data_IF_038040850997
#
_entry.id   IF_038040850997
#
_cell.length_a   1.000
_cell.length_b   1.000
_cell.length_c   1.000
_cell.angle_alpha   90.00
_cell.angle_beta   90.00
_cell.angle_gamma   90.00
#
_symmetry.space_group_name_H-M   'P 1'
#
loop_
_entity.id
_entity.type
_entity.pdbx_description
1 polymer ?
#
# COMPACT_ATOMS: atom_id res chain seq x y z
N UNK A 1 -12.70 24.21 18.06
CA UNK A 1 -13.01 24.14 16.14
C UNK A 1 -12.49 25.31 15.59
N UNK A 2 -11.64 25.46 15.13
CA UNK A 2 -11.38 26.10 13.94
C UNK A 2 -12.02 26.37 12.50
N UNK A 3 -13.24 26.98 12.71
CA UNK A 3 -14.06 26.46 11.81
C UNK A 3 -14.09 27.81 10.91
N UNK A 4 -13.11 28.79 11.18
CA UNK A 4 -12.83 29.89 10.32
C UNK A 4 -11.26 29.63 9.74
N UNK A 5 -11.61 29.41 8.15
CA UNK A 5 -10.61 29.11 7.14
C UNK A 5 -9.24 30.29 7.20
N UNK A 6 -9.73 31.78 7.52
CA UNK A 6 -9.04 33.27 7.87
C UNK A 6 -8.37 32.52 9.13
N UNK A 7 -8.84 32.14 10.00
CA UNK A 7 -7.96 31.97 10.90
C UNK A 7 -6.89 30.95 11.35
N UNK A 8 -7.10 29.39 10.26
CA UNK A 8 -5.90 28.77 10.33
C UNK A 8 -4.79 29.22 10.04
N UNK A 9 -4.49 30.33 8.78
CA UNK A 9 -3.51 30.60 8.01
C UNK A 9 -2.82 31.90 8.94
N UNK A 10 -3.54 31.86 10.05
CA UNK A 10 -2.77 32.82 11.00
C UNK A 10 -1.79 31.91 11.95
N UNK A 11 -2.30 30.61 12.46
CA UNK A 11 -1.51 29.67 13.41
C UNK A 11 -0.09 30.22 13.00
N UNK A 12 0.79 29.51 14.23
CA UNK A 12 2.35 29.60 13.64
C UNK A 12 3.14 28.71 14.40
N UNK A 13 2.53 28.49 15.46
CA UNK A 13 2.95 27.69 16.52
C UNK A 13 2.30 26.84 17.87
N UNK A 14 2.29 25.55 17.70
CA UNK A 14 2.20 25.24 18.47
C UNK A 14 2.96 24.66 19.64
N UNK A 15 2.74 24.83 20.73
CA UNK A 15 3.91 24.88 21.94
C UNK A 15 3.03 23.68 23.08
N UNK A 16 1.92 23.28 23.03
CA UNK A 16 1.46 22.54 23.88
C UNK A 16 -0.11 21.86 23.28
N UNK A 17 -0.35 20.36 23.00
CA UNK A 17 -1.41 20.64 23.12
C UNK A 17 -2.69 20.57 23.45
N UNK A 18 -2.31 20.46 25.44
CA UNK A 18 -2.72 20.27 26.50
C UNK A 18 -3.88 18.79 26.55
N UNK A 19 -4.61 19.13 27.50
CA UNK A 19 -5.17 17.86 28.49
C UNK A 19 -6.73 17.62 27.44
N UNK A 20 -6.66 18.04 26.54
CA UNK A 20 -8.56 18.65 26.00
C UNK A 20 -8.42 17.24 25.10
N UNK A 21 -9.78 16.44 24.69
CA UNK A 21 -10.23 15.81 23.74
C UNK A 21 -10.39 16.33 22.52
N UNK A 22 -9.44 16.05 21.24
CA UNK A 22 -9.80 16.70 19.74
C UNK A 22 -11.08 15.70 19.68
N UNK A 23 -12.22 16.42 18.81
CA UNK A 23 -13.27 16.06 18.45
C UNK A 23 -12.94 15.44 16.75
N UNK A 24 -11.91 16.32 16.28
CA UNK A 24 -12.12 16.32 14.59
C UNK A 24 -10.71 17.36 14.04
N UNK A 25 -9.80 16.08 13.35
CA UNK A 25 -8.70 16.79 13.03
C UNK A 25 -8.88 18.04 11.46
N UNK A 26 -10.13 17.49 10.96
CA UNK A 26 -10.49 17.57 9.37
C UNK A 26 -10.26 19.11 9.68
N UNK A 27 -9.76 18.92 8.14
CA UNK A 27 -8.62 20.58 8.01
C UNK A 27 -8.12 21.28 8.99
N UNK A 28 -7.78 20.88 10.25
CA UNK A 28 -7.51 21.53 11.39
C UNK A 28 -6.56 22.35 11.19
N UNK A 29 -5.48 22.11 10.23
CA UNK A 29 -4.41 23.79 10.25
C UNK A 29 -4.34 23.61 8.46
N UNK A 30 -4.97 23.36 7.75
CA UNK A 30 -5.11 23.61 6.51
C UNK A 30 -4.98 25.56 6.09
N UNK A 31 -3.78 25.36 5.16
CA UNK A 31 -3.20 26.98 4.86
C UNK A 31 -2.03 27.11 6.22
N UNK A 32 -2.07 26.88 7.12
CA UNK A 32 -1.28 26.97 7.82
C UNK A 32 0.56 26.97 7.43
N UNK A 33 0.66 28.10 6.52
CA UNK A 33 1.76 27.79 5.70
C UNK A 33 3.11 28.25 6.66
N UNK A 34 2.74 28.37 7.66
CA UNK A 34 4.54 29.31 8.55
C UNK A 34 4.30 28.11 10.16
N UNK A 35 3.33 26.84 9.72
CA UNK A 35 3.02 26.01 11.04
C UNK A 35 4.86 25.47 11.37
N UNK A 36 4.58 25.61 12.77
CA UNK A 36 5.86 24.89 13.38
C UNK A 36 5.02 24.53 14.51
N UNK A 37 5.02 22.98 15.71
CA UNK A 37 5.05 22.35 16.29
C UNK A 37 6.00 21.78 16.94
N UNK A 38 6.92 22.14 17.89
CA UNK A 38 7.82 22.45 18.90
C UNK A 38 7.04 21.31 20.31
N UNK A 39 5.74 21.29 20.58
CA UNK A 39 5.13 20.54 21.52
C UNK A 39 6.03 19.55 21.82
N UNK A 40 5.93 19.02 23.21
CA UNK A 40 6.83 17.87 23.54
C UNK A 40 5.31 16.79 24.07
N UNK A 41 4.09 17.46 24.12
CA UNK A 41 3.12 16.43 24.55
C UNK A 41 2.24 16.02 23.31
N UNK A 42 1.30 15.31 23.65
CA UNK A 42 0.34 15.18 22.54
C UNK A 42 -0.76 15.19 22.29
N UNK A 43 -1.29 15.43 21.13
CA UNK A 43 -2.77 15.32 21.52
C UNK A 43 -3.65 14.63 21.29
N UNK A 44 -4.80 14.61 22.66
CA UNK A 44 -5.86 13.16 22.76
C UNK A 44 -6.72 13.50 21.66
N UNK A 45 -6.09 12.46 20.88
CA UNK A 45 -6.70 11.93 19.20
C UNK A 45 -8.18 10.40 19.67
N UNK A 46 -8.27 10.23 20.39
CA UNK A 46 -9.13 9.39 20.63
C UNK A 46 -10.43 9.54 20.21
N UNK A 47 -10.89 10.19 19.66
CA UNK A 47 -12.43 10.55 19.28
C UNK A 47 -12.38 11.19 17.85
N UNK A 48 -11.07 11.27 17.01
CA UNK A 48 -10.87 11.48 16.10
C UNK A 48 -10.45 10.75 14.89
N UNK A 49 -11.71 10.06 14.11
CA UNK A 49 -11.87 9.28 13.21
C UNK A 49 -11.24 9.88 11.62
N UNK A 50 -11.16 10.98 11.59
CA UNK A 50 -10.71 11.47 10.38
C UNK A 50 -9.74 12.95 10.46
N UNK A 51 -8.51 12.48 10.16
CA UNK A 51 -7.52 13.56 9.82
C UNK A 51 -6.96 13.71 8.69
N UNK A 52 -8.57 14.06 7.95
CA UNK A 52 -8.42 14.19 6.05
C UNK A 52 -8.26 15.93 5.73
N UNK A 53 -7.06 16.25 5.58
CA UNK A 53 -6.64 17.56 4.88
C UNK A 53 -6.41 18.35 6.58
N UNK A 54 -5.83 17.94 7.42
CA UNK A 54 -5.61 18.06 8.45
C UNK A 54 -4.28 19.31 8.24
N UNK A 55 -3.49 18.74 7.78
CA UNK A 55 -2.29 19.56 7.26
C UNK A 55 -1.66 20.04 5.81
N UNK A 56 -3.16 19.95 5.24
CA UNK A 56 -2.79 20.23 3.88
C UNK A 56 -2.68 21.52 3.77
N UNK A 57 -1.30 21.91 2.87
CA UNK A 57 -0.71 23.58 2.48
C UNK A 57 0.23 23.81 3.63
N UNK A 58 0.37 22.83 4.15
CA UNK A 58 1.43 23.55 5.80
C UNK A 58 2.43 23.33 4.91
N UNK A 59 3.41 24.36 4.14
CA UNK A 59 4.85 23.91 3.37
C UNK A 59 5.84 24.34 4.04
N UNK A 60 5.77 24.82 5.39
CA UNK A 60 6.81 25.15 6.00
C UNK A 60 6.74 23.83 7.53
N UNK A 61 6.46 22.87 7.28
CA UNK A 61 5.93 21.85 8.68
C UNK A 61 7.49 20.96 8.82
N UNK A 62 8.11 21.35 9.53
CA UNK A 62 9.64 20.61 9.05
C UNK A 62 9.94 20.08 10.47
N UNK A 63 10.53 19.01 10.73
CA UNK A 63 11.31 18.86 12.03
C UNK A 63 10.54 18.09 13.34
N UNK A 64 8.85 17.70 12.54
CA UNK A 64 7.94 17.07 14.06
C UNK A 64 8.53 15.72 14.14
N UNK A 65 8.10 15.74 15.57
CA UNK A 65 7.73 14.46 16.29
C UNK A 65 6.73 14.25 16.02
N UNK A 66 5.83 13.90 15.17
CA UNK A 66 4.01 13.15 15.24
C UNK A 66 4.02 11.67 15.62
N UNK A 67 5.58 11.25 15.68
CA UNK A 67 5.50 9.66 15.87
C UNK A 67 4.59 9.15 17.48
N UNK A 68 4.98 9.69 18.33
CA UNK A 68 3.92 9.30 19.12
C UNK A 68 2.25 9.76 19.31
N UNK A 69 1.88 9.78 18.31
CA UNK A 69 0.38 10.76 18.20
C UNK A 69 -0.47 9.13 18.21
N UNK A 70 -1.16 8.80 18.73
CA UNK A 70 -2.39 7.69 18.46
C UNK A 70 -2.90 7.56 17.67
N UNK A 71 -3.05 7.28 16.88
CA UNK A 71 -4.26 7.01 14.91
C UNK A 71 -4.95 5.73 15.36
N UNK A 72 -4.70 5.12 16.11
CA UNK A 72 -5.68 4.20 15.98
C UNK A 72 -7.05 3.88 15.87
N UNK A 73 -8.09 5.01 16.02
CA UNK A 73 -9.12 5.10 15.59
C UNK A 73 -9.25 5.87 14.30
N UNK A 74 -8.68 6.31 13.92
CA UNK A 74 -8.21 6.96 12.42
C UNK A 74 -8.76 6.00 11.48
N UNK A 75 -9.79 6.73 10.50
CA UNK A 75 -10.16 5.73 9.15
C UNK A 75 -10.01 6.34 8.05
N UNK A 76 -9.62 7.71 7.98
CA UNK A 76 -9.43 8.19 7.13
C UNK A 76 -7.97 9.10 7.21
N UNK A 77 -7.05 9.10 6.47
CA UNK A 77 -5.86 10.40 6.14
C UNK A 77 -6.05 10.52 4.97
N UNK A 78 -7.41 10.91 3.86
CA UNK A 78 -7.43 11.81 2.77
C UNK A 78 -6.51 13.50 2.99
N UNK A 79 -5.55 13.01 2.07
CA UNK A 79 -5.30 14.62 1.83
C UNK A 79 -4.34 15.20 3.09
N UNK A 80 -4.15 14.13 4.35
CA UNK A 80 -3.94 14.99 5.43
C UNK A 80 -2.24 15.44 5.39
N UNK A 81 -1.81 15.25 4.19
CA UNK A 81 -0.21 16.28 4.22
C UNK A 81 -0.38 16.76 2.45
N UNK A 82 -1.15 17.38 1.77
CA UNK A 82 -1.43 17.38 0.65
C UNK A 82 -0.94 18.48 0.63
N UNK A 83 -0.03 19.29 -0.46
CA UNK A 83 1.09 20.69 0.20
C UNK A 83 1.39 20.91 0.79
N UNK A 84 1.73 19.86 1.55
CA UNK A 84 2.86 20.35 2.34
C UNK A 84 4.02 20.15 2.24
N UNK A 85 4.42 20.64 1.45
CA UNK A 85 6.36 20.68 0.35
C UNK A 85 7.14 20.16 1.24
N UNK A 86 7.65 20.75 2.75
CA UNK A 86 8.56 20.74 2.74
C UNK A 86 8.55 19.30 3.99
N UNK A 87 7.27 18.96 4.42
CA UNK A 87 7.08 17.88 5.21
C UNK A 87 7.76 16.39 4.86
N UNK A 88 8.55 16.57 6.26
CA UNK A 88 9.38 15.15 6.04
C UNK A 88 9.32 14.70 7.74
N UNK A 89 8.10 14.53 8.52
CA UNK A 89 8.32 13.68 9.75
C UNK A 89 8.12 12.44 9.72
N UNK A 90 8.69 12.19 10.96
CA UNK A 90 8.13 10.71 11.22
C UNK A 90 7.18 10.48 12.12
N UNK A 91 6.22 9.33 11.06
CA UNK A 91 4.71 8.80 11.43
C UNK A 91 5.17 7.71 11.11
N UNK A 92 6.16 6.59 11.20
CA UNK A 92 6.44 5.13 11.60
C UNK A 92 5.37 4.50 12.31
N UNK A 93 5.21 5.16 13.61
CA UNK A 93 4.80 4.48 14.91
C UNK A 93 2.84 4.91 14.55
N UNK A 94 2.47 5.23 13.39
CA UNK A 94 1.14 5.70 13.31
C UNK A 94 0.45 4.49 12.86
N UNK A 95 -0.34 4.13 13.72
CA UNK A 95 -1.18 2.88 13.68
C UNK A 95 -2.75 3.60 12.66
N UNK A 96 -2.18 3.39 11.48
CA UNK A 96 -2.84 2.71 10.06
C UNK A 96 -4.25 1.59 10.42
N UNK A 97 -4.43 0.34 11.32
CA UNK A 97 -4.65 -0.94 10.83
C UNK A 97 -6.65 -0.89 10.36
N UNK A 98 -7.12 0.73 11.23
CA UNK A 98 -8.20 1.34 10.46
C UNK A 98 -8.03 2.13 9.27
N UNK A 99 -7.34 2.68 8.79
CA UNK A 99 -7.55 3.43 7.53
C UNK A 99 -7.72 2.50 6.55
N UNK A 100 -9.32 3.14 5.87
CA UNK A 100 -9.74 2.66 4.63
C UNK A 100 -9.42 3.73 3.54
N UNK A 101 -9.27 5.01 3.55
CA UNK A 101 -8.64 6.12 2.97
C UNK A 101 -7.86 6.44 2.60
N UNK A 102 -6.54 6.71 1.69
CA UNK A 102 -5.27 6.97 1.97
C UNK A 102 -5.10 8.12 0.70
N UNK A 103 -6.30 8.22 -0.36
CA UNK A 103 -5.80 9.11 -1.37
C UNK A 103 -5.67 10.68 -0.57
N UNK A 104 -4.58 11.12 -2.07
CA UNK A 104 -3.91 12.09 -1.64
C UNK A 104 -3.30 12.72 -0.54
N UNK A 105 -2.99 11.50 0.16
CA UNK A 105 -1.95 11.53 1.70
C UNK A 105 -0.70 12.32 1.86
N UNK A 106 0.01 12.10 0.60
CA UNK A 106 1.35 12.74 0.95
C UNK A 106 1.90 13.61 -0.93
N UNK A 107 0.74 13.79 -1.65
CA UNK A 107 0.70 14.54 -3.05
C UNK A 107 1.04 15.61 -2.97
N UNK A 108 2.10 16.14 -3.45
CA UNK A 108 2.74 17.71 -3.54
C UNK A 108 3.43 17.34 -2.23
N UNK A 109 3.94 16.58 -1.51
CA UNK A 109 4.88 16.30 -0.29
C UNK A 109 6.34 15.89 -0.67
N UNK A 110 6.68 17.34 -1.59
CA UNK A 110 7.98 16.98 -2.35
C UNK A 110 8.94 16.47 -1.65
N UNK A 111 9.60 16.64 0.14
CA UNK A 111 10.63 16.57 0.94
C UNK A 111 10.16 15.09 1.66
N UNK A 112 8.91 14.73 1.30
CA UNK A 112 8.48 13.21 2.33
C UNK A 112 9.51 12.30 1.54
N UNK A 113 10.41 11.46 2.71
CA UNK A 113 11.04 10.36 2.30
C UNK A 113 10.99 9.13 3.38
N UNK A 114 10.23 9.71 4.58
CA UNK A 114 10.02 8.24 5.85
C UNK A 114 10.18 6.89 5.23
N UNK A 115 10.35 6.56 6.47
CA UNK A 115 9.74 5.14 6.49
C UNK A 115 8.32 4.93 7.14
N UNK A 116 7.77 4.34 6.02
CA UNK A 116 6.22 3.58 6.41
C UNK A 116 6.30 2.50 5.81
N UNK A 117 7.07 1.37 5.64
CA UNK A 117 6.81 0.12 5.67
C UNK A 117 6.10 -0.03 6.28
N UNK A 118 5.41 -1.68 6.69
CA UNK A 118 4.78 -2.31 7.27
C UNK A 118 5.65 -3.59 8.32
N UNK A 119 6.92 -3.68 7.81
CA UNK A 119 7.51 -4.60 8.57
C UNK A 119 8.48 -3.51 9.43
N UNK A 120 8.05 -3.85 10.96
CA UNK A 120 9.38 -3.33 12.00
C UNK A 120 8.18 -1.96 12.48
N UNK A 121 7.16 -1.53 12.06
CA UNK A 121 6.21 -0.34 12.38
C UNK A 121 4.69 -0.35 13.30
N UNK A 122 4.51 0.26 13.10
CA UNK A 122 2.37 0.50 13.28
C UNK A 122 2.00 0.27 11.95
N UNK A 123 2.53 0.88 10.50
CA UNK A 123 1.73 0.47 9.59
C UNK A 123 0.78 -0.64 9.08
N UNK A 124 -0.11 -0.66 8.67
CA UNK A 124 -1.02 -1.19 8.58
C UNK A 124 -1.65 -0.57 7.29
N UNK A 125 -1.88 -1.64 5.85
CA UNK A 125 -2.40 -1.34 4.79
C UNK A 125 -3.77 -2.20 4.69
N UNK A 126 -3.75 -3.06 5.48
CA UNK A 126 -5.22 -4.37 4.95
C UNK A 126 -6.29 -3.75 4.89
N UNK A 127 -6.97 -2.96 5.24
CA UNK A 127 -7.93 -2.30 5.20
C UNK A 127 -8.25 -0.78 4.00
N UNK A 128 -7.11 -0.73 3.62
CA UNK A 128 -7.04 0.46 2.30
C UNK A 128 -7.52 0.33 1.32
N UNK A 129 -8.72 0.82 0.68
CA UNK A 129 -9.63 1.05 -0.86
C UNK A 129 -9.29 1.62 -1.35
N UNK A 130 -8.31 3.00 -1.52
CA UNK A 130 -8.19 3.94 -2.22
C UNK A 130 -6.99 4.49 -1.53
N UNK A 131 -5.60 4.46 -3.05
CA UNK A 131 -4.63 5.08 -2.68
C UNK A 131 -4.29 6.04 -4.10
N UNK A 132 -5.35 6.87 -4.37
CA UNK A 132 -5.59 7.54 -5.61
C UNK A 132 -4.33 8.91 -5.21
N UNK A 133 -3.79 8.87 -6.16
CA UNK A 133 -2.58 10.45 -6.20
C UNK A 133 -1.92 10.22 -4.54
N UNK A 134 -1.66 9.18 -4.37
CA UNK A 134 -1.02 9.15 -2.94
C UNK A 134 0.33 10.03 -2.71
N UNK A 135 1.22 9.82 -4.03
CA UNK A 135 2.35 10.04 -3.70
C UNK A 135 2.35 10.97 -5.01
N UNK A 136 1.40 11.54 -5.67
CA UNK A 136 2.08 12.22 -6.67
C UNK A 136 2.73 13.64 -6.66
N UNK A 137 3.42 13.85 -6.96
CA UNK A 137 4.29 15.03 -6.83
C UNK A 137 5.19 15.01 -5.78
N UNK A 138 5.64 13.81 -5.43
CA UNK A 138 6.29 13.28 -3.87
C UNK A 138 8.11 13.00 -4.64
N UNK A 139 8.56 14.11 -4.90
CA UNK A 139 9.49 14.11 -5.95
C UNK A 139 10.61 13.14 -5.19
N UNK A 140 11.17 12.91 -4.13
CA UNK A 140 12.28 12.37 -3.85
C UNK A 140 11.91 10.86 -2.85
N UNK A 141 10.66 10.75 -3.05
CA UNK A 141 9.92 9.76 -2.32
C UNK A 141 10.39 8.24 -2.76
N UNK A 142 11.05 7.47 -2.58
CA UNK A 142 11.80 5.93 -2.42
C UNK A 142 12.09 5.22 -1.55
N UNK A 143 10.70 5.28 -0.43
CA UNK A 143 11.63 4.29 0.16
C UNK A 143 10.00 2.47 0.03
N UNK A 144 10.87 1.58 0.71
CA UNK A 144 10.47 0.16 0.66
C UNK A 144 9.03 0.14 1.47
N UNK A 145 8.00 -0.22 0.30
CA UNK A 145 6.47 -0.63 0.58
C UNK A 145 5.81 -1.49 -0.13
N UNK A 146 7.04 -2.78 -0.81
CA UNK A 146 6.71 -3.71 -1.27
C UNK A 146 5.94 -4.71 0.19
N UNK A 147 6.30 -4.03 1.32
CA UNK A 147 5.56 -5.29 2.18
C UNK A 147 4.03 -5.14 2.70
N UNK A 148 3.26 -3.47 1.49
CA UNK A 148 2.16 -3.67 1.89
C UNK A 148 1.17 -4.20 1.36
N UNK A 149 0.12 -4.85 2.57
CA UNK A 149 -0.96 -5.38 1.78
C UNK A 149 -2.14 -4.46 0.75
N UNK A 150 -2.16 -4.85 -0.48
CA UNK A 150 -3.01 -4.20 -1.14
C UNK A 150 -4.33 -4.64 -1.65
N UNK A 151 -4.32 -5.88 -1.58
CA UNK A 151 -5.71 -6.74 -1.43
C UNK A 151 -6.95 -6.44 -1.84
N UNK A 152 -7.15 -5.02 -0.56
CA UNK A 152 -8.27 -4.94 -0.99
C UNK A 152 -8.38 -3.39 -1.58
N UNK A 153 -7.32 -2.65 -2.34
CA UNK A 153 -7.14 -1.25 -2.95
C UNK A 153 -7.88 -1.86 -4.04
N UNK A 154 -8.61 -0.56 -4.40
CA UNK A 154 -9.45 -0.62 -5.81
C UNK A 154 -9.18 0.48 -7.14
N UNK A 155 -8.50 1.40 -6.31
CA UNK A 155 -7.90 2.71 -7.38
C UNK A 155 -6.26 3.29 -6.65
N UNK A 156 -5.73 3.00 -7.76
CA UNK A 156 -4.25 3.38 -7.54
C UNK A 156 -4.25 4.68 -8.74
N UNK A 157 -5.01 5.27 -9.07
CA UNK A 157 -5.45 6.83 -10.01
C UNK A 157 -3.74 7.60 -10.16
N UNK A 158 -2.81 7.82 -10.55
CA UNK A 158 -2.21 9.15 -10.15
C UNK A 158 -1.01 8.63 -9.30
N UNK A 159 -1.45 7.62 -9.00
CA UNK A 159 -0.54 7.32 -7.05
C UNK A 159 0.89 7.59 -6.87
N UNK A 160 1.98 7.26 -8.42
CA UNK A 160 3.27 7.85 -8.55
C UNK A 160 3.53 8.72 -9.43
N UNK A 161 2.79 9.69 -9.87
CA UNK A 161 2.70 10.73 -11.02
C UNK A 161 3.59 11.53 -10.71
N UNK A 162 4.68 11.44 -11.05
CA UNK A 162 5.61 12.87 -11.07
C UNK A 162 6.32 12.66 -9.94
N UNK A 163 6.52 10.91 -9.52
CA UNK A 163 7.61 10.69 -8.41
C UNK A 163 8.93 10.58 -8.83
N UNK A 164 9.69 11.54 -8.91
CA UNK A 164 10.82 11.30 -9.99
C UNK A 164 11.86 10.38 -9.60
N UNK A 165 11.90 10.40 -8.15
CA UNK A 165 13.12 9.06 -7.53
C UNK A 165 12.62 7.85 -7.08
N UNK A 166 11.10 7.58 -7.06
CA UNK A 166 10.21 6.25 -6.70
C UNK A 166 11.06 5.29 -8.01
N UNK A 167 11.64 4.36 -7.09
CA UNK A 167 11.87 2.74 -7.69
C UNK A 167 11.90 1.77 -6.51
N UNK A 168 10.71 1.50 -5.44
CA UNK A 168 10.94 1.25 -4.57
C UNK A 168 10.28 -0.63 -5.40
N UNK A 169 10.36 -1.45 -5.09
CA UNK A 169 10.27 -2.55 -5.41
C UNK A 169 8.55 -3.55 -4.60
N UNK A 170 7.66 -3.26 -5.47
CA UNK A 170 6.27 -3.45 -5.40
C UNK A 170 5.63 -4.60 -6.12
N UNK A 171 6.78 -5.57 -6.95
CA UNK A 171 5.96 -6.41 -7.57
C UNK A 171 5.46 -7.51 -6.81
N UNK A 172 5.46 -7.29 -5.35
CA UNK A 172 4.60 -8.35 -4.52
C UNK A 172 3.38 -8.04 -4.46
N UNK A 173 2.64 -6.75 -4.55
CA UNK A 173 1.62 -5.85 -5.02
C UNK A 173 0.32 -6.81 -5.13
N UNK A 174 -0.55 -7.36 -4.23
CA UNK A 174 -1.66 -7.62 -4.86
C UNK A 174 -2.43 -6.84 -5.57
N UNK A 175 -2.77 -6.90 -6.76
CA UNK A 175 -3.56 -5.87 -7.82
C UNK A 175 -4.76 -6.12 -8.56
N UNK A 176 -4.84 -7.69 -7.46
CA UNK A 176 -6.46 -8.43 -8.09
C UNK A 176 -7.71 -7.61 -8.21
N UNK A 177 -7.77 -6.86 -7.04
CA UNK A 177 -9.40 -6.00 -7.03
C UNK A 177 -9.15 -4.19 -7.48
N UNK A 178 -7.64 -4.04 -8.01
CA UNK A 178 -7.51 -2.64 -8.79
C UNK A 178 -8.10 -2.27 -10.00
N UNK A 179 -9.39 -1.37 -9.76
CA UNK A 179 -9.89 -1.27 -11.52
C UNK A 179 -9.41 -0.03 -11.96
N UNK A 180 -8.21 0.70 -11.34
CA UNK A 180 -8.61 1.81 -12.09
C UNK A 180 -6.61 2.61 -11.83
N UNK A 181 -5.82 2.15 -12.63
CA UNK A 181 -4.03 2.85 -12.67
C UNK A 181 -3.69 3.65 -13.99
N UNK A 182 -5.02 4.56 -14.18
CA UNK A 182 -4.94 5.19 -14.86
C UNK A 182 -3.31 6.33 -14.70
N UNK A 183 -2.71 6.64 -15.55
CA UNK A 183 -1.47 7.63 -15.13
C UNK A 183 -0.80 6.92 -13.74
N UNK A 184 -0.01 5.81 -13.23
CA UNK A 184 -0.03 5.60 -12.02
C UNK A 184 1.49 5.99 -11.92
N UNK A 185 2.23 5.96 -13.26
CA UNK A 185 3.48 6.16 -13.07
C UNK A 185 4.04 6.94 -14.11
N UNK A 186 2.75 7.60 -14.43
CA UNK A 186 2.89 9.19 -15.38
C UNK A 186 4.72 9.89 -14.81
N UNK A 187 5.11 10.22 -15.66
CA UNK A 187 6.48 11.04 -15.49
C UNK A 187 7.39 10.57 -14.20
N UNK A 188 7.12 9.44 -14.33
CA UNK A 188 8.11 8.52 -12.94
C UNK A 188 9.44 8.46 -13.65
N UNK A 189 10.40 9.17 -13.76
CA UNK A 189 11.78 9.07 -14.27
C UNK A 189 12.39 7.66 -14.08
N UNK A 190 12.45 7.46 -12.65
CA UNK A 190 13.07 6.37 -11.99
C UNK A 190 12.49 5.00 -12.23
N UNK A 191 11.24 4.60 -12.15
CA UNK A 191 10.59 3.51 -11.80
C UNK A 191 11.03 2.90 -12.77
N UNK A 192 11.00 1.30 -12.85
CA UNK A 192 11.38 0.13 -13.71
C UNK A 192 11.51 -0.94 -12.91
N UNK A 193 10.81 -1.07 -11.65
CA UNK A 193 10.62 -2.87 -11.41
C UNK A 193 9.57 -3.46 -12.20
N UNK A 194 9.96 -5.01 -12.17
CA UNK A 194 9.20 -5.81 -12.77
C UNK A 194 7.68 -6.23 -12.47
N UNK A 195 6.55 -5.97 -13.07
CA UNK A 195 5.54 -5.71 -12.46
C UNK A 195 4.63 -6.87 -13.26
N UNK A 196 5.37 -7.61 -14.39
CA UNK A 196 4.82 -9.06 -14.84
C UNK A 196 4.20 -10.01 -14.42
N UNK A 197 4.37 -10.10 -12.75
CA UNK A 197 3.52 -10.77 -11.98
C UNK A 197 2.61 -10.41 -11.60
N UNK A 198 1.99 -8.98 -11.62
CA UNK A 198 0.47 -8.35 -11.48
C UNK A 198 -0.52 -8.85 -11.85
N UNK A 199 -1.60 -9.22 -11.17
CA UNK A 199 -3.50 -9.67 -11.50
C UNK A 199 -3.78 -8.47 -11.60
N UNK A 200 -3.85 -8.18 -13.25
CA UNK A 200 -5.01 -7.54 -13.21
C UNK A 200 -6.17 -7.59 -14.26
N UNK A 201 -6.92 -8.56 -14.24
CA UNK A 201 -8.18 -9.09 -14.74
C UNK A 201 -9.14 -8.11 -14.87
N UNK A 202 -9.30 -6.88 -13.84
CA UNK A 202 -10.35 -6.10 -13.72
C UNK A 202 -10.09 -5.07 -14.37
N UNK A 203 -8.58 -5.17 -15.45
CA UNK A 203 -8.39 -3.71 -16.57
C UNK A 203 -7.69 -4.67 -17.75
N UNK A 204 -8.51 -4.36 -18.21
CA UNK A 204 -8.89 -5.23 -19.64
C UNK A 204 -7.35 -4.97 -21.03
N UNK A 205 -6.97 -3.54 -20.74
CA UNK A 205 -6.10 -3.28 -21.29
C UNK A 205 -5.45 -2.38 -21.03
N UNK A 206 -4.27 -1.74 -21.33
CA UNK A 206 -3.24 -0.72 -20.55
C UNK A 206 -3.75 0.44 -20.52
N UNK A 207 -4.07 0.76 -19.54
CA UNK A 207 -5.01 1.91 -19.08
C UNK A 207 -3.62 3.35 -19.65
N UNK A 208 -4.64 4.28 -19.89
CA UNK A 208 -4.30 6.19 -20.14
C UNK A 208 -3.04 6.15 -19.67
N UNK A 209 -1.77 6.62 -20.08
CA UNK A 209 -0.79 7.08 -19.75
C UNK A 209 -0.14 5.77 -18.44
N UNK A 210 -0.59 5.17 -18.39
CA UNK A 210 -0.07 4.01 -17.41
C UNK A 210 1.17 5.07 -17.04
N UNK A 211 2.14 4.29 -17.64
CA UNK A 211 3.92 5.03 -18.00
C UNK A 211 4.57 5.96 -18.71
N UNK A 212 3.46 6.43 -18.92
CA UNK A 212 4.55 8.04 -20.32
C UNK A 212 5.17 8.75 -19.38
N UNK A 213 6.13 8.97 -20.13
CA UNK A 213 7.56 9.45 -19.10
C UNK A 213 8.38 8.48 -18.54
N UNK A 214 7.86 7.51 -18.16
CA UNK A 214 8.70 6.65 -17.08
C UNK A 214 9.62 6.01 -17.29
N UNK A 215 10.45 5.31 -16.61
CA UNK A 215 11.54 4.35 -17.15
C UNK A 215 11.09 3.16 -17.51
N UNK A 216 9.69 2.66 -16.99
CA UNK A 216 8.92 1.42 -16.85
C UNK A 216 9.23 0.84 -18.04
N UNK A 217 9.88 -0.03 -18.70
CA UNK A 217 10.04 -0.82 -20.19
C UNK A 217 8.91 -1.77 -20.41
N UNK A 218 8.36 -1.99 -21.49
CA UNK A 218 7.27 -2.88 -21.65
C UNK A 218 7.65 -3.86 -21.38
N UNK A 219 8.90 -4.95 -21.04
CA UNK A 219 9.09 -6.62 -20.65
C UNK A 219 8.41 -5.60 -18.90
N UNK A 220 8.38 -5.00 -18.60
CA UNK A 220 8.44 -4.77 -16.78
C UNK A 220 7.09 -5.12 -16.78
N UNK A 221 6.17 -4.89 -17.75
CA UNK A 221 4.63 -3.73 -17.41
C UNK A 221 4.10 -5.54 -16.87
N UNK A 222 2.58 -5.55 -16.88
CA UNK A 222 1.82 -6.56 -16.15
C UNK A 222 0.74 -7.04 -17.65
N UNK A 223 0.81 -8.16 -17.86
CA UNK A 223 0.00 -8.39 -19.17
C UNK A 223 -1.79 -8.10 -18.76
N UNK A 224 -1.52 -7.33 -19.13
CA UNK A 224 -3.63 -6.45 -19.23
C UNK A 224 -4.40 -7.52 -19.26
N UNK A 225 -5.40 -7.54 -18.51
CA UNK A 225 -6.22 -8.25 -18.62
C UNK A 225 -6.09 -9.70 -18.05
N UNK A 226 -5.15 -10.29 -17.88
CA UNK A 226 -5.02 -11.53 -17.39
C UNK A 226 -4.27 -11.33 -15.62
N UNK A 227 -4.54 -12.37 -15.11
CA UNK A 227 -3.80 -12.90 -13.93
C UNK A 227 -2.26 -13.43 -14.12
N UNK A 228 -1.33 -13.34 -13.95
CA UNK A 228 -0.06 -14.42 -14.23
C UNK A 228 -0.61 -15.90 -13.50
N UNK A 229 -0.74 -16.63 -14.52
CA UNK A 229 -0.86 -18.23 -13.68
C UNK A 229 0.59 -18.00 -12.83
N UNK A 230 1.16 -18.17 -11.94
CA UNK A 230 2.09 -18.44 -10.89
C UNK A 230 2.88 -19.89 -11.11
N UNK A 231 3.61 -19.51 -12.19
CA UNK A 231 4.52 -20.34 -12.44
C UNK A 231 4.46 -21.37 -11.65
N UNK A 232 3.37 -22.67 -11.76
CA UNK A 232 3.57 -23.57 -11.08
C UNK A 232 4.33 -23.68 -9.50
N UNK A 233 3.63 -23.97 -8.52
CA UNK A 233 3.97 -24.41 -7.26
C UNK A 233 5.13 -25.72 -7.61
N UNK A 234 6.06 -25.72 -7.62
CA UNK A 234 7.31 -27.14 -8.02
C UNK A 234 7.88 -27.16 -6.55
N UNK A 235 7.65 -28.41 -5.89
CA UNK A 235 7.75 -29.01 -4.89
C UNK A 235 8.31 -30.54 -4.45
N UNK A 236 9.04 -31.33 -3.77
CA UNK A 236 9.79 -32.12 -4.06
C UNK A 236 9.46 -32.97 -2.69
N UNK A 237 8.75 -33.88 -2.52
CA UNK A 237 8.53 -34.78 -1.44
C UNK A 237 8.78 -36.25 -1.38
N UNK A 238 9.44 -36.79 -0.09
CA UNK A 238 9.96 -37.71 -0.59
C UNK A 238 8.60 -39.29 0.33
N UNK A 239 8.13 -39.62 -0.75
CA UNK A 239 6.82 -40.49 0.31
C UNK A 239 7.53 -41.91 0.35
N UNK A 240 7.03 -42.35 1.73
CA UNK A 240 7.96 -43.07 2.72
C UNK A 240 7.80 -44.51 2.29
N UNK A 241 6.13 -44.35 1.90
CA UNK A 241 5.60 -46.18 1.79
C UNK A 241 4.85 -46.28 0.34
N UNK A 242 4.72 -47.45 -0.10
CA UNK A 242 3.84 -47.99 -1.18
C UNK A 242 2.60 -47.50 -0.47
N UNK A 243 1.52 -47.25 -1.46
CA UNK A 243 0.02 -47.11 -1.05
C UNK A 243 -0.17 -45.64 0.00
N UNK A 244 1.00 -44.68 0.36
CA UNK A 244 0.95 -43.26 0.72
C UNK A 244 -0.55 -42.88 0.39
N UNK A 245 -1.62 -42.20 1.47
CA UNK A 245 -2.18 -41.23 1.19
C UNK A 245 -1.11 -39.95 1.60
N UNK A 246 -1.45 -39.29 0.29
CA UNK A 246 -1.00 -37.69 0.98
C UNK A 246 -1.69 -37.14 0.94
N UNK A 247 -1.64 -35.74 2.04
CA UNK A 247 -2.60 -34.46 1.60
C UNK A 247 -1.89 -33.47 1.63
N UNK A 248 -1.93 -32.32 0.36
CA UNK A 248 -1.25 -31.11 0.01
C UNK A 248 -1.35 -30.25 1.31
N UNK A 249 -0.79 -29.49 2.23
CA UNK A 249 -1.15 -28.54 2.94
C UNK A 249 -1.58 -27.12 1.88
N UNK A 250 -2.75 -27.07 1.47
CA UNK A 250 -3.11 -26.20 0.47
C UNK A 250 -4.71 -25.48 0.88
N UNK A 251 -4.70 -24.34 1.33
CA UNK A 251 -6.01 -23.98 1.77
C UNK A 251 -6.29 -22.38 1.03
N UNK A 252 -7.58 -22.09 0.39
CA UNK A 252 -7.85 -21.01 0.28
C UNK A 252 -7.51 -20.72 -1.54
N UNK A 253 -7.73 -21.64 -2.59
CA UNK A 253 -7.68 -21.81 -3.85
C UNK A 253 -8.77 -21.68 -4.60
N UNK A 254 -8.78 -20.99 -5.37
CA UNK A 254 -10.09 -21.22 -6.73
C UNK A 254 -10.08 -22.18 -7.32
N UNK A 255 -9.31 -22.72 -7.96
CA UNK A 255 -9.53 -23.76 -9.13
C UNK A 255 -7.71 -24.05 -9.06
N UNK A 256 -7.05 -25.16 -9.02
CA UNK A 256 -5.84 -25.39 -9.19
C UNK A 256 -5.85 -26.89 -10.18
N UNK A 257 -5.22 -27.19 -11.02
CA UNK A 257 -4.86 -28.73 -11.59
C UNK A 257 -3.46 -28.77 -10.53
N UNK A 258 -3.45 -30.37 -10.21
CA UNK A 258 -2.09 -30.51 -9.29
C UNK A 258 -1.86 -32.25 -10.45
N UNK A 259 -0.19 -31.87 -10.82
CA UNK A 259 0.31 -32.76 -11.42
C UNK A 259 1.55 -33.59 -10.10
N UNK A 260 1.12 -34.41 -9.68
CA UNK A 260 1.48 -35.66 -8.39
C UNK A 260 2.73 -36.09 -9.03
N UNK A 261 3.54 -35.86 -10.08
CA UNK A 261 4.86 -36.33 -10.43
C UNK A 261 4.81 -37.70 -10.40
N UNK A 262 3.38 -38.85 -10.38
CA UNK A 262 3.84 -40.19 -10.75
C UNK A 262 2.77 -40.16 -12.49
N UNK A 263 2.61 -39.33 -13.05
CA UNK A 263 2.18 -39.01 -13.82
C UNK A 263 0.24 -39.05 -13.93
N UNK A 264 0.13 -38.52 -12.91
CA UNK A 264 -1.51 -38.63 -12.43
C UNK A 264 -1.44 -37.15 -11.91
N UNK A 265 -2.75 -36.52 -12.45
CA UNK A 265 -3.47 -35.47 -12.43
C UNK A 265 -4.63 -35.41 -12.09
N UNK A 266 -4.73 -33.98 -11.28
CA UNK A 266 -6.19 -33.98 -10.36
C UNK A 266 -6.61 -32.22 -10.60
N UNK A 267 -7.87 -32.18 -10.61
CA UNK A 267 -8.29 -30.82 -10.43
C UNK A 267 -9.42 -30.33 -9.20
N UNK A 268 -9.36 -29.19 -8.61
CA UNK A 268 -9.54 -28.77 -6.92
C UNK A 268 -9.91 -27.77 -7.45
N UNK A 269 -11.27 -27.36 -7.12
CA UNK A 269 -12.45 -26.53 -6.95
C UNK A 269 -12.63 -25.87 -5.38
N UNK A 270 -12.14 -24.85 -4.72
CA UNK A 270 -12.32 -24.46 -3.57
C UNK A 270 -12.42 -25.59 -2.28
N UNK A 271 -11.31 -26.79 -2.48
CA UNK A 271 -11.10 -27.72 -1.82
C UNK A 271 -9.63 -27.66 -0.67
N UNK A 272 -10.45 -27.92 0.56
CA UNK A 272 -9.09 -27.69 1.33
C UNK A 272 -8.68 -28.58 1.19
N UNK A 273 -6.89 -28.73 1.54
CA UNK A 273 -6.06 -30.16 1.29
C UNK A 273 -6.22 -31.46 0.72
N UNK A 274 -5.98 -30.97 -0.62
CA UNK A 274 -6.58 -31.91 -1.81
C UNK A 274 -5.42 -33.41 -1.58
N UNK A 275 -5.91 -34.45 -1.72
CA UNK A 275 -5.61 -35.81 -1.66
C UNK A 275 -4.85 -36.78 -2.79
N UNK A 276 -3.99 -37.52 -2.49
CA UNK A 276 -3.15 -38.45 -3.28
C UNK A 276 -2.82 -39.95 -2.82
N UNK A 277 -3.09 -40.77 -3.57
CA UNK A 277 -2.61 -42.03 -3.29
C UNK A 277 -1.32 -42.57 -3.95
N UNK A 278 -0.13 -42.50 -3.58
CA UNK A 278 1.13 -42.80 -4.03
C UNK A 278 1.29 -44.64 -4.22
N UNK A 279 1.47 -45.25 -5.47
CA UNK A 279 1.48 -46.72 -5.52
C UNK A 279 2.30 -47.40 -4.73
N UNK A 280 3.30 -46.54 -4.86
CA UNK A 280 5.33 -46.94 -4.35
C UNK A 280 5.88 -45.43 -3.60
N UNK A 281 6.63 -46.08 -3.06
CA UNK A 281 7.79 -44.95 -2.15
C UNK A 281 8.63 -45.15 -3.37
N UNK A 282 9.23 -43.30 -2.95
CA UNK A 282 10.23 -42.34 -4.23
C UNK A 282 9.83 -41.25 -3.42
N UNK A 283 10.40 -40.18 -4.69
CA UNK A 283 10.41 -38.51 -4.56
C UNK A 283 9.93 -38.57 -5.51
N UNK A 284 8.96 -37.82 -5.24
CA UNK A 284 7.70 -36.91 -6.34
C UNK A 284 7.86 -35.63 -6.64
N UNK A 285 7.70 -34.70 -7.69
CA UNK A 285 7.90 -33.49 -8.15
C UNK A 285 6.37 -33.21 -7.99
N UNK A 286 5.49 -31.99 -7.01
CA UNK A 286 4.27 -31.99 -7.45
C UNK A 286 4.38 -30.42 -7.97
N UNK A 287 3.42 -30.80 -9.07
CA UNK A 287 3.44 -29.17 -9.79
C UNK A 287 1.94 -28.60 -9.54
N UNK A 288 1.85 -27.55 -9.10
CA UNK A 288 0.35 -26.59 -9.02
C UNK A 288 0.43 -25.85 -10.46
#
# INVERSE_FOLDING_TARGET
YMNNHASRTLIRTITNWGEGKWESFHYAFQGATSLTIPATDEPDLSLVTSMSHAFNECTNLVGLTLNDWNTSVVTSLYGTFYDATAFNGDISSWNTSNVTNMERMFQNAEDFNRNINTSGSSWNTAKVTNMKSMFKDAEIFNQEIGSWDTSEVTNMFYMFAYSHDFNGDISSWNTAAVTNMVNMFYDDDAFNQNLSGWCVTNISSEPSSFSNGSSLTNANKPLWGTCPILNSFISTWAIPSNSYLFELPLKDYANITIDWGDSSTSTHTNQAFPTHTYSSSGTYTITI
#
